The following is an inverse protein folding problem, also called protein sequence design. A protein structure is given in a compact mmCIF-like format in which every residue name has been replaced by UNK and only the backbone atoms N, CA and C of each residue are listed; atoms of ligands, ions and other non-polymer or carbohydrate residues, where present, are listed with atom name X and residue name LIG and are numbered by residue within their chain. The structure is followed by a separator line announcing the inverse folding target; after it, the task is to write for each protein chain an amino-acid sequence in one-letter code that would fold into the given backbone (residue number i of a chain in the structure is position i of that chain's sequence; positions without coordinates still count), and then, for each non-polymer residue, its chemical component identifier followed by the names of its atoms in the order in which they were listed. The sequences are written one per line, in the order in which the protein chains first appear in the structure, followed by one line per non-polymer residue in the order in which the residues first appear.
data_IF_551473916823
#
_entry.id   IF_551473916823
#
_cell.length_a   1.000
_cell.length_b   1.000
_cell.length_c   1.000
_cell.angle_alpha   90.00
_cell.angle_beta   90.00
_cell.angle_gamma   90.00
#
_symmetry.space_group_name_H-M   'P 1'
#
loop_
_entity.id
_entity.type
_entity.pdbx_description
1 polymer ?
#
# COMPACT_ATOMS: atom_id res chain seq x y z
N UNK A 1 8.46 27.77 -8.20
CA UNK A 1 9.69 27.92 -8.25
C UNK A 1 10.56 26.65 -8.54
N UNK A 2 11.27 26.64 -9.72
CA UNK A 2 11.32 25.42 -10.26
C UNK A 2 12.20 24.15 -9.94
N UNK A 3 11.91 23.03 -9.63
CA UNK A 3 12.17 21.77 -9.75
C UNK A 3 13.64 21.58 -10.52
N UNK A 4 13.49 22.19 -11.46
CA UNK A 4 14.62 22.23 -12.51
C UNK A 4 16.39 23.31 -12.53
N UNK A 5 16.02 24.16 -11.34
CA UNK A 5 17.20 24.95 -11.15
C UNK A 5 17.37 24.42 -9.42
N UNK A 6 16.80 23.33 -8.69
CA UNK A 6 17.51 22.57 -7.52
C UNK A 6 18.08 21.72 -8.48
N UNK A 7 18.44 20.96 -9.61
CA UNK A 7 18.79 20.20 -9.96
C UNK A 7 20.05 20.61 -10.88
N UNK A 8 19.96 21.41 -11.45
CA UNK A 8 21.39 22.53 -11.80
C UNK A 8 22.31 22.46 -10.93
N UNK A 9 21.57 23.27 -9.67
CA UNK A 9 22.47 23.51 -9.03
C UNK A 9 23.68 22.64 -8.01
N UNK A 10 22.88 21.41 -7.94
CA UNK A 10 23.19 20.23 -7.15
C UNK A 10 24.29 19.56 -7.96
N UNK A 11 23.73 19.23 -9.23
CA UNK A 11 24.50 18.81 -10.21
C UNK A 11 26.18 19.56 -10.56
N UNK A 12 25.82 21.11 -10.70
CA UNK A 12 27.32 21.79 -10.54
C UNK A 12 27.78 22.36 -9.64
N UNK A 13 27.67 22.26 -8.10
CA UNK A 13 27.96 21.94 -6.75
C UNK A 13 29.32 20.59 -6.65
N UNK A 14 28.70 19.28 -7.13
CA UNK A 14 28.97 18.35 -7.36
C UNK A 14 30.09 18.24 -8.41
N UNK A 15 29.99 18.41 -9.95
CA UNK A 15 31.16 18.78 -10.39
C UNK A 15 32.11 19.63 -9.99
N UNK A 16 32.11 20.82 -9.61
CA UNK A 16 32.96 21.73 -8.96
C UNK A 16 33.88 21.23 -7.71
N UNK A 17 33.37 20.38 -7.01
CA UNK A 17 33.92 19.59 -5.81
C UNK A 17 33.79 18.15 -5.81
N UNK A 18 33.29 17.81 -6.51
CA UNK A 18 33.66 16.23 -6.85
C UNK A 18 34.31 15.72 -8.64
N UNK A 19 35.20 15.90 -8.79
CA UNK A 19 35.98 15.60 -10.05
C UNK A 19 35.63 13.98 -10.20
N UNK A 20 35.14 13.15 -9.59
CA UNK A 20 35.18 11.82 -9.65
C UNK A 20 33.59 11.50 -9.72
N UNK A 21 32.78 12.29 -9.45
CA UNK A 21 31.31 11.80 -8.64
C UNK A 21 30.49 11.60 -10.17
N UNK A 22 31.18 11.48 -11.25
CA UNK A 22 30.10 10.89 -12.24
C UNK A 22 30.56 9.46 -12.17
N UNK A 23 31.72 9.17 -12.17
CA UNK A 23 32.20 7.67 -12.38
C UNK A 23 31.50 6.82 -10.83
N UNK A 24 31.21 7.76 -9.64
CA UNK A 24 30.90 7.70 -8.57
C UNK A 24 29.61 6.56 -8.75
N UNK A 25 28.81 8.34 -9.58
CA UNK A 25 27.36 7.65 -9.63
C UNK A 25 26.89 6.59 -10.76
N UNK A 26 28.05 6.12 -11.19
CA UNK A 26 28.02 5.03 -12.71
C UNK A 26 28.01 3.63 -11.88
N UNK A 27 29.25 3.61 -11.43
CA UNK A 27 29.53 2.53 -9.95
C UNK A 27 28.21 2.13 -9.42
N UNK A 28 27.87 3.11 -8.41
CA UNK A 28 26.76 3.56 -7.70
C UNK A 28 25.44 2.74 -8.36
N UNK A 29 25.09 2.97 -9.59
CA UNK A 29 23.65 2.76 -10.22
C UNK A 29 23.97 1.96 -11.10
N UNK A 30 25.14 1.10 -11.34
CA UNK A 30 25.00 -0.43 -11.80
C UNK A 30 25.39 -1.29 -10.79
N UNK A 31 25.74 -1.08 -9.66
CA UNK A 31 25.93 -2.14 -8.71
C UNK A 31 24.59 -2.41 -7.68
N UNK A 32 24.09 -1.71 -7.43
CA UNK A 32 22.77 -1.44 -6.48
C UNK A 32 21.33 -1.25 -7.21
N UNK A 33 20.56 -1.30 -7.49
CA UNK A 33 18.96 -0.65 -7.32
C UNK A 33 18.86 0.25 -6.74
N UNK A 34 18.15 1.21 -6.78
CA UNK A 34 17.67 2.25 -5.87
C UNK A 34 16.46 1.46 -4.64
N UNK A 35 15.88 0.18 -4.91
CA UNK A 35 15.21 -0.30 -4.03
C UNK A 35 15.69 -0.81 -3.12
N UNK A 36 16.88 -1.26 -3.00
CA UNK A 36 17.77 -1.42 -1.62
C UNK A 36 18.21 -0.43 -0.43
N UNK A 37 17.85 0.89 -0.99
CA UNK A 37 18.21 2.15 0.08
C UNK A 37 16.42 2.52 0.03
N UNK A 38 15.49 1.49 0.01
CA UNK A 38 13.89 2.26 0.03
C UNK A 38 13.40 3.15 -0.64
N UNK A 39 14.17 3.52 -1.69
CA UNK A 39 13.22 4.08 -3.00
C UNK A 39 12.22 3.26 -3.40
N UNK A 40 11.22 3.84 -3.14
CA UNK A 40 9.79 2.83 -3.92
C UNK A 40 9.90 3.91 -5.55
N UNK A 41 9.56 2.88 -6.53
CA UNK A 41 8.88 3.36 -7.78
C UNK A 41 8.23 4.01 -8.10
N UNK A 42 8.04 5.11 -8.68
CA UNK A 42 6.91 5.87 -8.53
C UNK A 42 5.03 5.26 -9.08
N UNK A 43 5.38 4.44 -10.12
CA UNK A 43 4.65 3.15 -10.55
C UNK A 43 3.82 2.37 -8.93
N UNK A 44 5.17 1.80 -8.15
CA UNK A 44 4.88 1.21 -7.24
C UNK A 44 3.94 2.20 -6.16
N UNK A 45 4.39 3.56 -6.03
CA UNK A 45 3.98 4.71 -5.23
C UNK A 45 2.62 5.02 -5.67
N UNK A 46 2.50 5.06 -7.10
CA UNK A 46 0.77 5.31 -7.84
C UNK A 46 0.07 4.16 -7.62
N UNK A 47 0.50 3.38 -7.68
CA UNK A 47 -0.84 1.69 -7.21
C UNK A 47 -0.74 1.93 -5.95
N UNK A 48 -0.39 2.43 -5.06
CA UNK A 48 -0.52 2.34 -3.41
C UNK A 48 -1.22 2.98 -2.92
N UNK A 49 -1.20 4.43 -3.73
CA UNK A 49 -2.08 5.45 -3.66
C UNK A 49 -3.29 5.36 -4.43
N UNK A 50 -3.80 4.94 -5.35
CA UNK A 50 -4.81 4.59 -5.95
C UNK A 50 -5.42 3.51 -4.82
N UNK A 51 -4.91 2.14 -4.42
CA UNK A 51 -5.59 1.09 -3.04
C UNK A 51 -6.02 2.70 -2.12
N UNK A 52 -4.99 3.18 -1.30
CA UNK A 52 -5.58 4.31 -0.36
C UNK A 52 -6.43 4.83 -0.84
N UNK A 53 -7.07 5.67 -1.79
CA UNK A 53 -7.89 6.64 -2.18
C UNK A 53 -9.08 5.62 -2.31
N UNK A 54 -9.52 4.47 -2.74
CA UNK A 54 -10.29 3.90 -3.19
C UNK A 54 -10.63 3.22 -1.58
N UNK A 55 -10.08 2.82 -0.64
CA UNK A 55 -10.30 1.82 0.55
C UNK A 55 -10.49 3.16 1.30
N UNK A 56 -9.94 4.12 1.51
CA UNK A 56 -10.03 5.48 2.73
C UNK A 56 -11.31 6.34 2.47
N UNK A 57 -11.66 6.16 1.23
CA UNK A 57 -12.69 6.78 0.65
C UNK A 57 -14.21 6.19 0.57
N UNK A 58 -14.21 4.68 0.65
CA UNK A 58 -15.02 3.41 0.37
C UNK A 58 -15.59 4.00 -1.09
N UNK A 59 -14.75 3.84 -1.53
CA UNK A 59 -15.27 4.26 -3.56
C UNK A 59 -15.70 2.76 -3.96
N UNK A 60 -16.22 2.43 -5.26
CA UNK A 60 -16.42 1.42 -5.68
C UNK A 60 -14.65 1.26 -6.59
N UNK A 61 -14.25 -0.09 -6.81
CA UNK A 61 -13.14 -0.08 -7.50
C UNK A 61 -13.40 0.31 -8.97
N UNK A 62 -14.28 0.68 -9.69
CA UNK A 62 -14.46 0.83 -10.91
C UNK A 62 -14.22 2.66 -10.94
N UNK A 63 -13.73 3.39 -9.75
CA UNK A 63 -13.71 4.64 -9.90
C UNK A 63 -12.34 4.91 -10.69
N UNK A 64 -11.22 4.31 -10.56
CA UNK A 64 -10.19 3.85 -11.27
C UNK A 64 -10.30 4.15 -13.09
N UNK A 65 -11.22 3.38 -13.20
CA UNK A 65 -11.36 3.70 -14.30
C UNK A 65 -11.96 4.87 -15.63
N UNK A 66 -12.92 5.66 -14.45
CA UNK A 66 -13.66 7.11 -14.61
C UNK A 66 -12.44 7.86 -15.15
N UNK A 67 -12.81 8.64 -16.15
CA UNK A 67 -11.73 9.12 -17.28
C UNK A 67 -11.54 10.73 -16.42
N UNK A 68 -12.75 11.31 -15.84
CA UNK A 68 -12.60 12.65 -15.07
C UNK A 68 -11.40 12.16 -13.80
N UNK A 69 -11.94 11.18 -13.05
CA UNK A 69 -10.66 10.44 -11.95
C UNK A 69 -9.24 10.58 -11.97
N UNK A 70 -9.19 9.70 -13.74
CA UNK A 70 -7.43 9.56 -14.25
C UNK A 70 -7.52 11.20 -14.55
N UNK A 71 -7.85 12.03 -15.30
CA UNK A 71 -7.48 12.67 -15.38
C UNK A 71 -7.25 14.29 -14.16
N UNK A 72 -7.55 13.70 -13.12
CA UNK A 72 -7.75 14.91 -12.23
C UNK A 72 -6.75 14.19 -11.26
N UNK A 73 -6.48 12.82 -11.33
CA UNK A 73 -5.44 12.04 -10.43
C UNK A 73 -4.05 12.34 -11.19
N UNK A 74 -3.03 12.74 -10.50
CA UNK A 74 -1.52 12.80 -10.22
C UNK A 74 -0.75 11.35 -10.45
N UNK A 75 -1.85 10.25 -10.60
CA UNK A 75 -1.07 9.03 -10.20
C UNK A 75 -1.59 8.28 -11.45
N UNK A 76 -0.09 7.09 -12.13
CA UNK A 76 -0.21 6.56 -12.62
C UNK A 76 -1.49 5.93 -13.22
N UNK A 77 -2.33 6.15 -14.51
CA UNK A 77 -3.37 5.32 -14.68
C UNK A 77 -3.39 3.79 -14.37
N UNK A 78 -4.77 3.30 -13.67
CA UNK A 78 -4.65 1.72 -13.42
C UNK A 78 -6.41 1.46 -14.02
N UNK A 79 -6.13 0.06 -14.59
CA UNK A 79 -7.63 -0.51 -14.70
C UNK A 79 -8.12 -0.96 -13.25
N UNK A 80 -9.31 -1.30 -12.88
CA UNK A 80 -10.25 -2.23 -12.06
C UNK A 80 -9.82 -3.20 -11.56
N UNK A 81 -9.34 -3.67 -12.65
CA UNK A 81 -9.13 -5.05 -12.83
C UNK A 81 -7.86 -5.27 -11.91
N UNK A 82 -6.77 -4.55 -12.91
CA UNK A 82 -5.54 -4.46 -12.51
C UNK A 82 -5.54 -4.01 -10.60
N UNK A 83 -6.03 -2.90 -10.31
CA UNK A 83 -6.31 -2.85 -9.24
C UNK A 83 -6.89 -3.79 -7.68
N UNK A 84 -7.82 -4.79 -8.90
CA UNK A 84 -8.54 -5.61 -7.68
C UNK A 84 -7.28 -6.82 -7.43
N UNK A 85 -6.51 -6.93 -8.59
CA UNK A 85 -5.51 -8.27 -8.28
C UNK A 85 -4.37 -7.70 -7.29
N UNK A 86 -4.23 -6.24 -7.41
CA UNK A 86 -2.90 -5.82 -6.47
C UNK A 86 -3.75 -5.96 -5.02
N UNK A 87 -4.74 -5.24 -4.70
CA UNK A 87 -5.37 -5.41 -3.54
C UNK A 87 -5.95 -6.58 -3.17
N UNK A 88 -5.59 -8.26 -3.47
CA UNK A 88 -5.76 -9.60 -3.60
C UNK A 88 -4.23 -9.89 -3.13
N UNK A 89 -3.09 -9.24 -3.92
CA UNK A 89 -1.96 -9.53 -3.53
C UNK A 89 -1.45 -9.06 -1.84
N UNK A 90 -2.13 -7.60 -1.91
CA UNK A 90 -1.73 -6.90 -0.68
C UNK A 90 -2.49 -8.16 0.27
N UNK A 91 -3.43 -8.09 0.60
CA UNK A 91 -4.49 -9.20 1.48
C UNK A 91 -3.24 -10.27 1.88
N UNK A 92 -3.38 -11.25 0.07
CA UNK A 92 -2.60 -12.24 1.15
C UNK A 92 -1.07 -11.80 1.86
N UNK A 93 -0.30 -11.52 1.44
CA UNK A 93 0.88 -10.67 1.53
C UNK A 93 0.96 -9.77 3.29
N UNK A 94 -0.46 -9.17 3.77
CA UNK A 94 -0.66 -8.80 5.22
C UNK A 94 -1.10 -9.95 5.79
N UNK A 95 -1.91 -11.34 5.42
CA UNK A 95 -1.98 -12.48 6.16
C UNK A 95 -1.13 -12.56 6.28
N UNK A 96 -0.01 -12.92 5.55
CA UNK A 96 1.71 -13.53 5.97
C UNK A 96 2.26 -13.19 6.77
N UNK A 97 2.14 -11.91 7.03
CA UNK A 97 2.55 -10.86 7.77
C UNK A 97 1.89 -11.15 9.12
N UNK A 98 0.87 -11.07 8.96
CA UNK A 98 -0.38 -10.85 10.59
C UNK A 98 -0.01 -12.67 10.86
N UNK A 99 0.09 -13.74 10.23
CA UNK A 99 0.50 -15.13 10.82
C UNK A 99 1.62 -14.97 11.58
N UNK A 100 2.33 -14.93 10.90
CA UNK A 100 4.35 -14.28 11.89
C UNK A 100 3.72 -13.64 13.00
N UNK A 101 3.06 -12.88 13.11
CA UNK A 101 3.18 -12.06 14.18
C UNK A 101 1.79 -12.09 15.33
N UNK A 102 0.83 -12.82 14.68
CA UNK A 102 -0.28 -13.87 15.74
C UNK A 102 1.15 -14.48 16.53
N UNK A 103 1.85 -15.58 15.79
CA UNK A 103 2.42 -16.65 16.69
C UNK A 103 1.49 -17.72 17.78
N UNK A 104 1.53 -18.59 17.67
CA UNK A 104 1.16 -19.66 18.35
C UNK A 104 -0.69 -19.69 19.83
N UNK A 105 -0.71 -18.49 20.21
CA UNK A 105 -1.73 -17.81 20.80
C UNK A 105 -1.77 -16.44 20.58
N UNK A 106 -3.35 -16.46 20.11
CA UNK A 106 -4.31 -15.77 20.01
C UNK A 106 -5.23 -16.02 20.84
N UNK A 107 -6.36 -14.85 21.07
CA UNK A 107 -7.59 -15.20 20.64
C UNK A 107 -8.33 -14.63 19.90
N UNK A 108 -9.65 -15.05 19.99
CA UNK A 108 -10.44 -14.42 18.59
C UNK A 108 -11.98 -13.60 19.61
N UNK A 109 -11.83 -12.76 18.84
CA UNK A 109 -13.22 -12.02 18.97
C UNK A 109 -14.35 -12.28 17.97
N UNK A 110 -15.76 -12.42 18.20
CA UNK A 110 -16.96 -12.80 16.96
C UNK A 110 -17.68 -11.47 17.54
N UNK A 111 -17.43 -10.41 16.87
CA UNK A 111 -18.55 -9.74 17.15
C UNK A 111 -20.07 -9.53 15.20
N UNK A 112 -20.70 -9.38 16.17
CA UNK A 112 -21.91 -9.50 15.44
C UNK A 112 -22.65 -8.40 15.59
N UNK A 113 -22.96 -7.61 14.11
CA UNK A 113 -24.02 -6.57 13.65
C UNK A 113 -24.99 -6.51 12.67
N UNK A 114 -25.74 -5.54 12.77
CA UNK A 114 -27.06 -5.71 11.57
C UNK A 114 -26.54 -4.83 10.77
N UNK A 115 -27.35 -4.56 9.56
CA UNK A 115 -27.76 -3.13 8.99
C UNK A 115 -28.72 -3.54 7.65
N UNK A 116 -30.19 -3.00 8.17
CA UNK A 116 -30.87 -3.27 7.22
C UNK A 116 -31.17 -5.09 8.20
N UNK A 117 -31.72 -5.75 6.48
CA UNK A 117 -31.82 -6.95 6.57
C UNK A 117 -30.80 -7.68 6.45
N UNK A 118 -29.54 -7.19 6.64
CA UNK A 118 -28.60 -8.09 6.60
C UNK A 118 -27.82 -8.72 8.00
N UNK A 119 -27.60 -9.54 8.24
CA UNK A 119 -26.56 -9.88 9.77
C UNK A 119 -25.55 -10.09 9.11
N UNK A 120 -24.40 -9.66 9.90
CA UNK A 120 -22.89 -9.75 9.68
C UNK A 120 -22.10 -10.43 10.43
N UNK A 121 -20.92 -11.11 10.44
CA UNK A 121 -20.44 -11.23 11.92
C UNK A 121 -19.25 -11.00 11.23
N UNK A 122 -17.93 -10.46 12.32
CA UNK A 122 -16.54 -10.36 12.17
C UNK A 122 -15.95 -11.06 13.16
N UNK A 123 -14.47 -11.52 12.23
CA UNK A 123 -13.72 -12.36 13.33
C UNK A 123 -12.69 -11.46 13.72
N UNK A 124 -12.56 -10.84 14.62
CA UNK A 124 -11.10 -10.34 15.43
C UNK A 124 -10.12 -11.34 16.09
N UNK A 125 -8.92 -11.31 15.28
CA UNK A 125 -7.78 -11.79 16.03
C UNK A 125 -7.09 -10.86 17.22
N UNK A 126 -7.24 -11.09 18.85
CA UNK A 126 -6.89 -10.24 19.44
C UNK A 126 -5.10 -11.19 20.43
N UNK A 127 -4.40 -10.55 20.57
CA UNK A 127 -2.61 -11.00 20.53
C UNK A 127 -1.72 -10.16 21.60
N UNK A 128 -0.80 -10.16 22.06
CA UNK A 128 0.43 -9.37 22.70
C UNK A 128 1.30 -9.48 21.58
N UNK A 129 1.48 -8.06 21.29
CA UNK A 129 3.19 -7.91 20.57
C UNK A 129 3.82 -6.67 20.93
N UNK A 130 4.87 -7.41 21.46
CA UNK A 130 6.31 -6.28 21.95
C UNK A 130 5.36 -5.57 23.17
N UNK A 131 4.52 -5.97 24.48
CA UNK A 131 3.83 -5.54 25.43
C UNK A 131 3.11 -4.84 25.52
N UNK A 132 2.07 -5.71 23.98
CA UNK A 132 1.04 -4.32 23.56
C UNK A 132 -0.06 -5.03 23.06
N UNK A 133 -1.64 -4.61 23.57
CA UNK A 133 -2.26 -5.73 23.07
C UNK A 133 -2.83 -5.51 21.66
N UNK A 134 -2.92 -5.88 20.57
CA UNK A 134 -3.34 -5.23 19.14
C UNK A 134 -4.09 -6.11 18.66
N UNK A 135 -4.99 -6.10 17.89
CA UNK A 135 -6.24 -6.27 17.40
C UNK A 135 -5.96 -5.96 15.56
N UNK A 136 -6.69 -7.33 15.06
CA UNK A 136 -6.81 -7.50 13.64
C UNK A 136 -7.60 -8.11 13.36
N UNK A 137 -8.44 -7.10 12.30
CA UNK A 137 -10.10 -8.20 11.65
C UNK A 137 -8.90 -9.48 10.49
N UNK A 138 -9.78 -10.24 10.80
CA UNK A 138 -9.09 -11.85 10.05
C UNK A 138 -10.18 -11.35 8.84
N UNK A 139 -11.90 -11.29 9.07
CA UNK A 139 -12.81 -11.50 8.00
C UNK A 139 -13.90 -10.94 8.25
N UNK A 140 -14.61 -10.90 7.62
CA UNK A 140 -16.10 -10.47 7.92
C UNK A 140 -17.06 -11.03 6.76
N UNK A 141 -18.11 -11.57 7.17
CA UNK A 141 -19.10 -12.36 6.31
C UNK A 141 -20.06 -12.17 6.29
N UNK A 142 -21.44 -11.77 5.85
CA UNK A 142 -22.55 -11.95 5.57
C UNK A 142 -23.40 -13.15 6.14
N UNK A 143 -24.36 -13.23 7.75
CA UNK A 143 -24.52 -14.58 7.84
C UNK A 143 -26.18 -14.53 6.91
N UNK A 144 -25.74 -15.72 6.49
CA UNK A 144 -27.86 -16.02 5.49
C UNK A 144 -28.00 -16.05 6.65
N UNK A 145 -29.41 -15.61 6.79
CA UNK A 145 -30.39 -15.88 7.57
C UNK A 145 -30.72 -17.38 7.13
N UNK A 146 -30.33 -18.70 7.79
CA UNK A 146 -31.01 -19.89 7.73
C UNK A 146 -32.11 -19.92 7.52
N UNK A 147 -32.97 -20.62 6.42
CA UNK A 147 -33.93 -20.87 6.07
C UNK A 147 -34.03 -22.14 7.06
#
# INVERSE_FOLDING_TARGET
MDSLLLRGNLIGHLAAKHDDYQAVYDTATTSQSLGTFGFVSETTSSRFQWMRWIVARNLPVSEVDNELTGAMSCYKPISSKTLKKLMECVTIKVGNALENELGDMFGLIFDRWSHASLHYVDIVAVYECNGQRRQSLLGVSPLDEGC
#
